data_IF_129315578486
#
_entry.id   IF_129315578486
#
_cell.length_a   1.000
_cell.length_b   1.000
_cell.length_c   1.000
_cell.angle_alpha   90.00
_cell.angle_beta   90.00
_cell.angle_gamma   90.00
#
_symmetry.space_group_name_H-M   'P 1'
#
loop_
_entity.id
_entity.type
_entity.pdbx_description
1 polymer ?
#
# COMPACT_ATOMS: atom_id res chain seq x y z
N UNK A 1 12.27 -22.66 1.41
CA UNK A 1 12.35 -21.77 2.80
C UNK A 1 12.38 -20.85 2.71
N UNK A 2 13.20 -20.37 2.29
CA UNK A 2 13.82 -18.43 2.37
C UNK A 2 12.32 -17.95 1.95
N UNK A 3 11.85 -18.21 0.81
CA UNK A 3 10.69 -17.31 0.70
C UNK A 3 9.61 -17.40 1.89
N UNK A 4 9.78 -18.50 2.31
CA UNK A 4 8.21 -18.80 3.12
C UNK A 4 8.23 -17.72 4.45
N UNK A 5 9.87 -17.57 4.91
CA UNK A 5 9.61 -16.64 5.68
C UNK A 5 10.19 -15.15 5.28
N UNK A 6 10.25 -14.97 4.52
CA UNK A 6 9.48 -13.48 3.39
C UNK A 6 8.31 -13.42 3.25
N UNK A 7 7.27 -14.72 2.76
CA UNK A 7 6.05 -14.17 2.82
C UNK A 7 5.11 -13.78 4.07
N UNK A 8 5.72 -14.75 5.11
CA UNK A 8 5.16 -14.35 6.02
C UNK A 8 5.54 -13.10 7.52
N UNK A 9 6.64 -12.66 7.19
CA UNK A 9 7.63 -11.41 7.25
C UNK A 9 6.87 -10.04 6.33
N UNK A 10 6.37 -10.36 5.23
CA UNK A 10 5.52 -9.35 4.37
C UNK A 10 4.36 -9.52 4.94
N UNK A 11 3.69 -10.21 5.32
CA UNK A 11 2.29 -10.28 6.09
C UNK A 11 2.13 -9.86 7.24
N UNK A 12 2.82 -10.34 7.90
CA UNK A 12 3.25 -9.10 9.42
C UNK A 12 3.51 -7.74 9.25
N UNK A 13 3.83 -7.14 8.27
CA UNK A 13 4.50 -5.65 7.99
C UNK A 13 2.89 -5.55 7.58
N UNK A 14 1.98 -6.27 6.70
CA UNK A 14 0.97 -5.15 5.74
C UNK A 14 -0.26 -5.71 6.99
N UNK A 15 -0.76 -6.78 8.11
CA UNK A 15 -1.21 -6.06 8.86
C UNK A 15 -1.12 -5.33 10.05
N UNK A 16 0.35 -4.92 10.37
CA UNK A 16 0.82 -3.64 10.98
C UNK A 16 0.65 -2.19 10.31
N UNK A 17 0.90 -2.21 9.05
CA UNK A 17 0.49 -0.98 8.44
C UNK A 17 -0.59 -0.83 8.12
N UNK A 18 -1.70 -1.65 8.05
CA UNK A 18 -3.15 -1.45 8.04
C UNK A 18 -3.59 -1.14 9.03
N UNK A 19 -2.99 -1.85 10.30
CA UNK A 19 -3.63 -0.96 11.47
C UNK A 19 -3.29 0.13 11.76
N UNK A 20 -1.94 0.53 11.51
CA UNK A 20 -1.96 2.34 11.93
C UNK A 20 -2.44 3.04 10.66
N UNK A 21 -2.87 2.79 9.40
CA UNK A 21 -3.87 3.44 8.96
C UNK A 21 -4.91 3.24 9.50
N UNK A 22 -5.71 2.51 10.09
CA UNK A 22 -6.94 2.50 10.46
C UNK A 22 -7.12 2.92 11.84
N UNK A 23 -6.25 2.41 12.94
CA UNK A 23 -5.85 3.77 14.22
C UNK A 23 -5.83 5.32 13.74
N UNK A 24 -5.34 5.64 12.55
CA UNK A 24 -5.37 6.96 11.87
C UNK A 24 -7.02 7.50 11.81
N UNK A 25 -7.83 6.41 12.19
CA UNK A 25 -9.43 6.80 12.58
C UNK A 25 -9.72 8.43 12.97
N UNK A 26 -9.99 9.51 12.32
CA UNK A 26 -10.68 10.33 12.13
C UNK A 26 -11.52 10.10 13.17
N UNK A 27 -12.20 10.55 14.06
CA UNK A 27 -13.51 10.96 14.63
C UNK A 27 -14.30 11.41 13.17
N UNK A 28 -14.94 10.92 12.14
CA UNK A 28 -15.92 11.96 11.86
C UNK A 28 -16.71 12.79 12.69
N UNK A 29 -16.06 14.08 12.60
CA UNK A 29 -17.19 15.36 13.42
C UNK A 29 -18.42 15.03 12.70
N UNK A 30 -18.85 14.71 13.22
CA UNK A 30 -20.53 14.38 12.97
C UNK A 30 -20.84 15.67 12.36
N UNK A 31 -21.24 15.90 10.83
CA UNK A 31 -21.68 16.98 10.34
C UNK A 31 -22.59 17.13 10.57
N UNK A 32 -23.32 17.91 11.75
CA UNK A 32 -24.30 18.73 12.33
C UNK A 32 -24.37 19.72 10.65
N UNK A 33 -25.02 19.74 9.69
CA UNK A 33 -25.48 20.26 8.73
C UNK A 33 -26.21 21.79 9.47
N UNK A 34 -25.81 22.30 9.45
CA UNK A 34 -25.80 23.93 10.39
C UNK A 34 -24.50 24.70 10.29
N UNK A 35 -24.30 25.51 9.15
CA UNK A 35 -23.52 26.72 9.11
C UNK A 35 -21.79 26.54 9.92
N UNK A 36 -20.89 25.88 9.12
CA UNK A 36 -19.76 26.41 9.09
C UNK A 36 -18.91 26.44 8.13
N UNK A 37 -18.22 27.38 7.82
CA UNK A 37 -17.23 27.60 6.97
C UNK A 37 -16.01 25.75 7.55
N UNK A 38 -16.42 25.42 7.02
CA UNK A 38 -15.05 24.08 7.79
C UNK A 38 -14.02 24.84 6.90
N UNK A 39 -13.25 25.34 8.21
CA UNK A 39 -12.08 25.83 8.13
C UNK A 39 -10.94 25.19 7.09
N UNK A 40 -10.80 25.36 5.86
CA UNK A 40 -9.98 24.83 5.08
C UNK A 40 -8.27 24.50 5.20
N UNK A 41 -8.38 25.49 5.96
CA UNK A 41 -7.01 25.62 7.05
C UNK A 41 -6.52 24.86 7.79
N UNK A 42 -7.74 24.30 8.41
CA UNK A 42 -7.54 22.91 9.63
C UNK A 42 -7.10 21.87 9.10
N UNK A 43 -7.40 21.32 7.81
CA UNK A 43 -7.72 20.41 6.84
C UNK A 43 -6.02 20.34 5.94
N UNK A 44 -5.96 21.38 5.34
CA UNK A 44 -4.36 21.84 4.91
C UNK A 44 -3.35 20.79 5.67
N UNK A 45 -3.15 21.69 7.01
CA UNK A 45 -2.07 21.08 8.10
C UNK A 45 -2.52 19.52 8.35
N UNK A 46 -3.57 19.02 7.99
CA UNK A 46 -3.64 17.72 8.61
C UNK A 46 -3.31 16.52 7.55
N UNK A 47 -3.25 16.95 6.26
CA UNK A 47 -3.05 16.33 4.96
C UNK A 47 -1.64 16.35 4.93
N UNK A 48 -0.75 17.76 5.40
CA UNK A 48 0.56 17.88 5.28
C UNK A 48 1.48 16.38 6.71
N UNK A 49 0.82 16.53 7.46
CA UNK A 49 1.09 15.31 8.62
C UNK A 49 0.96 14.50 8.59
N UNK A 50 0.15 13.95 7.26
CA UNK A 50 -0.19 12.38 6.86
C UNK A 50 0.77 12.18 5.62
N UNK A 51 1.19 13.37 4.99
CA UNK A 51 2.33 13.44 4.19
C UNK A 51 3.46 12.40 4.10
N UNK A 52 4.27 12.35 5.25
CA UNK A 52 5.66 11.33 5.41
C UNK A 52 5.12 9.94 5.43
N UNK A 53 3.82 9.58 6.51
CA UNK A 53 3.30 8.49 6.66
C UNK A 53 2.81 7.67 5.44
N UNK A 54 2.26 8.74 4.12
CA UNK A 54 1.73 8.11 3.00
C UNK A 54 3.06 7.39 2.29
N UNK A 55 4.14 8.91 2.31
CA UNK A 55 5.05 8.44 1.57
C UNK A 55 6.07 7.17 2.15
N UNK A 56 6.33 6.86 3.50
CA UNK A 56 6.63 6.05 4.10
C UNK A 56 5.90 4.63 3.54
N UNK A 57 4.49 4.57 3.16
CA UNK A 57 3.67 3.40 3.44
C UNK A 57 3.63 3.04 1.64
N UNK A 58 4.34 4.11 0.78
CA UNK A 58 4.10 3.77 -0.60
C UNK A 58 6.04 3.27 -1.25
N UNK A 59 6.52 3.96 -0.09
CA UNK A 59 7.96 3.00 0.55
C UNK A 59 8.19 1.43 0.20
N UNK A 60 7.26 1.54 1.31
CA UNK A 60 7.43 -0.02 2.17
C UNK A 60 6.24 -0.88 1.05
N UNK A 61 5.54 -0.57 0.39
CA UNK A 61 4.40 -1.13 -0.94
C UNK A 61 5.63 -1.40 -2.29
N UNK A 62 6.70 -0.46 -2.40
CA UNK A 62 7.59 -0.58 -3.46
C UNK A 62 8.35 -2.07 -3.05
N UNK A 63 8.79 -1.62 -2.05
CA UNK A 63 10.08 -3.39 -1.65
C UNK A 63 9.46 -4.29 -1.61
N UNK A 64 7.77 -4.34 -1.57
CA UNK A 64 7.30 -5.60 -1.57
C UNK A 64 6.78 -6.07 -2.58
N UNK A 65 6.67 -5.02 -3.54
CA UNK A 65 6.10 -5.73 -5.00
C UNK A 65 7.04 -6.03 -5.98
N UNK A 66 8.57 -5.07 -5.30
CA UNK A 66 9.67 -5.53 -6.19
C UNK A 66 10.15 -7.44 -5.55
N UNK A 67 9.94 -7.40 -4.23
CA UNK A 67 10.07 -8.87 -3.74
C UNK A 67 9.53 -9.35 -4.17
N UNK A 68 7.99 -9.66 -4.27
CA UNK A 68 6.54 -10.22 -5.05
C UNK A 68 7.35 -10.72 -6.35
N UNK A 69 7.60 -9.32 -7.30
CA UNK A 69 8.35 -9.97 -8.66
C UNK A 69 9.33 -10.73 -9.00
N UNK A 70 10.32 -10.36 -7.79
CA UNK A 70 11.52 -11.82 -7.92
C UNK A 70 10.81 -12.96 -7.40
N UNK A 71 10.39 -13.14 -6.35
CA UNK A 71 9.59 -14.62 -5.98
C UNK A 71 8.78 -14.92 -7.46
N UNK A 72 7.98 -14.65 -8.28
CA UNK A 72 7.33 -14.75 -9.54
C UNK A 72 8.29 -15.09 -10.40
N UNK A 73 9.17 -14.09 -10.83
CA UNK A 73 10.32 -14.73 -11.90
C UNK A 73 11.16 -15.81 -11.19
N UNK A 74 11.50 -16.63 -10.09
CA UNK A 74 12.27 -17.44 -9.92
C UNK A 74 10.80 -18.34 -10.10
N UNK A 75 9.42 -18.34 -9.66
CA UNK A 75 8.70 -19.52 -9.69
C UNK A 75 8.78 -19.38 -11.25
N UNK A 76 8.26 -19.04 -12.29
CA UNK A 76 8.09 -19.16 -13.62
C UNK A 76 9.30 -19.80 -14.21
N UNK A 77 10.93 -19.92 -14.14
CA UNK A 77 11.58 -20.42 -14.45
C UNK A 77 11.82 -22.19 -14.61
N UNK A 78 10.84 -22.28 -13.09
CA UNK A 78 10.19 -23.42 -12.61
C UNK A 78 9.38 -24.16 -12.80
N UNK A 79 8.06 -23.55 -13.44
CA UNK A 79 7.13 -23.95 -13.51
C UNK A 79 6.33 -22.63 -14.05
N UNK A 80 6.53 -22.58 -15.75
CA UNK A 80 6.25 -21.43 -16.03
C UNK A 80 5.00 -21.62 -16.91
N UNK A 81 4.38 -22.90 -16.79
CA UNK A 81 2.74 -22.98 -16.95
C UNK A 81 1.73 -23.27 -16.03
N UNK A 82 2.52 -22.89 -14.56
CA UNK A 82 1.49 -22.83 -13.79
C UNK A 82 0.33 -21.78 -13.55
N UNK A 83 -0.46 -22.11 -13.55
CA UNK A 83 -2.01 -21.05 -13.25
C UNK A 83 -1.48 -20.44 -12.84
N UNK A 84 -1.39 -20.61 -11.00
CA UNK A 84 -1.13 -19.88 -9.90
C UNK A 84 0.15 -18.42 -10.39
N UNK A 85 0.69 -19.52 -10.98
CA UNK A 85 2.01 -18.17 -11.29
C UNK A 85 2.03 -17.02 -12.14
N UNK A 86 1.45 -17.77 -13.53
CA UNK A 86 0.76 -16.38 -14.74
C UNK A 86 0.09 -15.44 -13.98
N UNK A 87 -1.25 -15.83 -13.40
CA UNK A 87 -1.92 -15.26 -12.10
C UNK A 87 -1.06 -14.16 -11.68
N UNK A 88 -0.34 -14.52 -10.57
CA UNK A 88 0.49 -13.58 -9.24
C UNK A 88 1.34 -12.79 -10.53
N UNK A 89 1.99 -13.30 -12.03
CA UNK A 89 2.99 -12.28 -12.71
C UNK A 89 1.95 -11.11 -12.77
N UNK A 90 0.58 -11.71 -13.70
CA UNK A 90 -0.47 -10.30 -13.45
C UNK A 90 -0.84 -9.63 -12.55
N UNK A 91 -1.05 -9.64 -11.49
CA UNK A 91 -1.10 -9.11 -10.42
C UNK A 91 -0.43 -8.21 -9.58
N UNK A 92 1.65 -8.37 -10.26
CA UNK A 92 2.37 -7.71 -9.69
C UNK A 92 2.61 -6.67 -10.59
N UNK A 93 2.24 -7.17 -11.56
CA UNK A 93 2.39 -6.13 -12.63
C UNK A 93 1.33 -5.14 -13.06
N UNK A 94 -0.09 -5.32 -12.78
CA UNK A 94 -0.91 -4.98 -11.97
C UNK A 94 -0.44 -3.54 -10.85
N UNK A 95 0.23 -4.48 -9.77
CA UNK A 95 0.27 -3.83 -8.61
C UNK A 95 1.61 -2.52 -8.93
N UNK A 96 2.57 -2.98 -9.60
CA UNK A 96 3.35 -1.69 -10.06
C UNK A 96 2.76 -0.40 -10.76
N UNK A 97 1.53 -0.46 -12.00
CA UNK A 97 1.06 0.06 -12.33
C UNK A 97 0.60 1.13 -11.26
N UNK A 98 -0.66 0.67 -10.33
CA UNK A 98 -0.90 1.23 -9.42
C UNK A 98 -0.07 2.18 -8.46
N UNK A 99 0.90 1.43 -7.92
CA UNK A 99 1.75 1.86 -7.14
C UNK A 99 2.82 3.24 -7.95
N UNK A 100 3.59 3.13 -9.11
CA UNK A 100 3.99 4.13 -9.89
C UNK A 100 2.67 5.18 -9.75
N UNK A 101 1.30 5.15 -10.43
CA UNK A 101 0.47 6.11 -9.91
C UNK A 101 0.32 6.79 -9.20
N UNK A 102 -0.03 6.18 -8.02
CA UNK A 102 0.35 6.49 -6.31
C UNK A 102 1.38 7.26 -6.40
N UNK A 103 2.56 6.84 -6.57
CA UNK A 103 3.52 7.98 -6.38
C UNK A 103 3.47 9.35 -6.87
N UNK A 104 3.35 9.14 -8.34
CA UNK A 104 3.06 10.12 -8.95
C UNK A 104 1.90 11.04 -8.76
N UNK A 105 0.72 10.89 -7.84
CA UNK A 105 -0.55 11.57 -7.49
C UNK A 105 -0.52 11.89 -6.03
N UNK A 106 0.70 11.51 -5.60
CA UNK A 106 1.09 12.06 -3.83
C UNK A 106 0.88 13.18 -3.84
N UNK A 107 0.46 14.04 -3.01
CA UNK A 107 0.69 15.42 -2.65
C UNK A 107 1.64 16.55 -2.10
#
# INVERSE_FOLDING_TARGET
AKHIEQVTKLTAENVTLKTSVSKAKVKPSVLTRTKHVVDVELIVPRLRNNRDAHLDYLRHLKESVETIRDIVEEAKVVRPLDRSIVSACCYTQHSQELLEYAIGTCP
#
